data_IF_844346217654
#
_entry.id   IF_844346217654
#
_cell.length_a   1.000
_cell.length_b   1.000
_cell.length_c   1.000
_cell.angle_alpha   90.00
_cell.angle_beta   90.00
_cell.angle_gamma   90.00
#
_symmetry.space_group_name_H-M   'P 1'
#
loop_
_entity.id
_entity.type
_entity.pdbx_description
1 polymer ?
#
# COMPACT_ATOMS: atom_id res chain seq x y z
N UNK A 1 3.38 0.31 27.97
CA UNK A 1 3.82 0.32 26.40
C UNK A 1 3.84 1.93 25.55
N UNK A 2 4.33 2.65 24.71
CA UNK A 2 4.38 3.55 23.84
C UNK A 2 4.15 2.78 22.95
N UNK A 3 2.68 3.88 21.89
CA UNK A 3 1.90 3.62 20.95
C UNK A 3 3.74 3.94 19.62
N UNK A 4 4.33 2.71 18.71
CA UNK A 4 5.12 2.95 17.94
C UNK A 4 4.58 3.71 16.70
N UNK A 5 5.70 4.42 16.32
CA UNK A 5 5.03 4.98 14.82
C UNK A 5 5.12 4.23 14.01
N UNK A 6 4.07 4.42 13.50
CA UNK A 6 3.86 3.05 11.52
C UNK A 6 4.08 4.69 10.79
N UNK A 7 4.43 3.52 9.38
CA UNK A 7 5.08 4.30 8.79
C UNK A 7 4.85 2.96 7.31
N UNK A 8 3.64 3.32 6.25
CA UNK A 8 3.64 2.84 5.18
C UNK A 8 4.09 3.13 3.99
N UNK A 9 5.73 2.84 3.70
CA UNK A 9 6.25 2.58 2.22
C UNK A 9 5.72 1.88 1.14
N UNK A 10 5.29 2.48 0.18
CA UNK A 10 4.51 1.78 -1.51
C UNK A 10 5.32 2.39 -2.49
N UNK A 11 5.89 1.83 -3.47
CA UNK A 11 5.89 2.13 -5.17
C UNK A 11 4.49 1.67 -6.00
N UNK A 12 4.91 2.60 -6.54
CA UNK A 12 3.82 2.22 -8.25
C UNK A 12 4.44 1.43 -9.13
N UNK A 13 3.57 0.40 -9.33
CA UNK A 13 3.92 -0.34 -10.80
C UNK A 13 5.02 -1.23 -10.16
N UNK A 14 5.84 -1.37 -9.49
CA UNK A 14 6.79 -2.06 -8.26
C UNK A 14 6.83 -3.60 -8.65
N UNK A 15 7.44 -4.50 -9.74
CA UNK A 15 7.71 -6.05 -9.69
C UNK A 15 8.51 -6.31 -8.55
N UNK A 16 7.54 -7.35 -7.66
CA UNK A 16 8.39 -8.37 -6.84
C UNK A 16 10.07 -8.48 -7.00
N UNK A 17 10.17 -8.82 -7.83
CA UNK A 17 11.56 -9.52 -8.22
C UNK A 17 12.78 -8.20 -8.57
N UNK A 18 11.93 -7.03 -8.53
CA UNK A 18 13.10 -6.22 -8.81
C UNK A 18 13.62 -5.44 -7.73
N UNK A 19 13.98 -6.28 -6.77
CA UNK A 19 15.05 -5.80 -5.82
C UNK A 19 16.24 -6.95 -5.80
N UNK A 20 16.83 -6.68 -4.84
CA UNK A 20 18.54 -7.25 -4.58
C UNK A 20 17.63 -8.60 -3.81
N UNK A 21 17.05 -8.27 -2.51
CA UNK A 21 16.57 -9.44 -1.95
C UNK A 21 15.29 -9.87 -2.29
N UNK A 22 14.91 -9.71 -3.62
CA UNK A 22 13.55 -10.21 -4.53
C UNK A 22 14.74 -11.28 -5.68
N UNK A 23 16.00 -11.20 -5.66
CA UNK A 23 17.15 -12.04 -6.42
C UNK A 23 17.64 -12.02 -7.95
N UNK A 24 16.65 -10.50 -8.21
CA UNK A 24 17.03 -9.92 -9.39
C UNK A 24 18.59 -10.14 -9.79
N UNK A 25 19.34 -10.63 -9.96
CA UNK A 25 21.02 -10.24 -10.43
C UNK A 25 21.38 -8.82 -10.68
N UNK A 26 20.72 -8.26 -11.44
CA UNK A 26 20.70 -6.86 -12.53
C UNK A 26 20.56 -5.98 -11.42
N UNK A 27 19.65 -5.85 -10.43
CA UNK A 27 19.03 -4.58 -9.67
C UNK A 27 20.32 -4.81 -8.12
N UNK A 28 20.87 -3.40 -7.70
CA UNK A 28 21.45 -3.22 -6.72
C UNK A 28 20.41 -2.17 -5.88
N UNK A 29 19.59 -2.98 -4.67
CA UNK A 29 19.15 -1.81 -3.85
C UNK A 29 19.33 -2.29 -2.15
N UNK A 30 20.51 -1.66 -2.00
CA UNK A 30 21.52 -2.39 -0.80
C UNK A 30 20.69 -1.88 0.72
N UNK A 31 20.11 -0.82 0.51
CA UNK A 31 19.40 -0.30 1.85
C UNK A 31 17.95 -1.05 2.13
N UNK A 32 17.25 -1.27 1.23
CA UNK A 32 16.15 -2.53 0.94
C UNK A 32 16.56 -3.99 1.70
N UNK A 33 17.64 -4.13 1.11
CA UNK A 33 18.20 -5.39 1.36
C UNK A 33 18.31 -5.91 2.76
N UNK A 34 19.18 -4.72 3.02
CA UNK A 34 19.18 -4.49 4.66
C UNK A 34 18.38 -4.49 5.49
N UNK A 35 17.13 -3.70 4.90
CA UNK A 35 15.71 -3.65 6.19
C UNK A 35 15.18 -5.30 5.32
N UNK A 36 15.22 -5.63 4.62
CA UNK A 36 14.45 -7.18 4.26
C UNK A 36 15.16 -8.17 5.11
N UNK A 37 16.59 -7.96 5.26
CA UNK A 37 17.24 -8.84 7.02
C UNK A 37 16.67 -8.94 8.14
N UNK A 38 15.95 -7.25 8.22
CA UNK A 38 16.01 -6.98 9.54
C UNK A 38 14.37 -6.92 9.51
N UNK A 39 13.39 -7.48 8.59
CA UNK A 39 12.20 -7.43 8.62
C UNK A 39 11.36 -8.85 8.14
N UNK A 40 9.63 -8.98 8.50
CA UNK A 40 9.52 -9.97 8.50
C UNK A 40 9.42 -10.14 6.61
N UNK A 41 9.43 -10.85 5.70
CA UNK A 41 9.21 -10.42 4.37
C UNK A 41 8.13 -11.74 4.17
N UNK A 42 6.81 -11.32 3.21
CA UNK A 42 6.06 -11.47 2.82
C UNK A 42 6.65 -12.39 1.17
N UNK A 43 6.57 -13.53 0.78
CA UNK A 43 7.18 -13.90 -0.35
C UNK A 43 5.85 -14.21 -0.98
N UNK A 44 4.66 -14.26 -0.85
CA UNK A 44 3.40 -14.09 -1.36
C UNK A 44 2.19 -13.39 -0.99
N UNK A 45 2.92 -12.21 -1.09
CA UNK A 45 2.19 -10.54 -0.88
C UNK A 45 0.93 -10.42 -2.28
N UNK A 46 0.21 -10.32 -2.45
CA UNK A 46 -0.47 -10.38 -4.18
C UNK A 46 -1.52 -9.45 -3.93
N UNK A 47 -1.74 -8.45 -4.82
CA UNK A 47 -2.14 -7.06 -5.25
C UNK A 47 -3.81 -7.82 -5.53
N UNK A 48 -4.89 -7.07 -4.86
CA UNK A 48 -6.14 -7.49 -4.77
C UNK A 48 -6.62 -6.95 -6.42
N UNK A 49 -6.01 -6.27 -6.81
CA UNK A 49 -6.30 -5.92 -8.52
C UNK A 49 -5.07 -5.25 -9.30
N UNK A 50 -4.89 -5.53 -10.36
CA UNK A 50 -3.83 -5.59 -11.24
C UNK A 50 -3.41 -3.61 -11.68
N UNK A 51 -4.34 -2.95 -11.13
CA UNK A 51 -4.81 -1.78 -11.42
C UNK A 51 -4.63 -0.99 -10.91
N UNK A 52 -4.49 0.73 -10.62
CA UNK A 52 -3.93 1.95 -9.68
C UNK A 52 -5.33 1.91 -8.68
N UNK A 53 -6.02 2.37 -9.14
CA UNK A 53 -6.97 3.50 -8.50
C UNK A 53 -7.57 1.70 -8.00
N UNK A 54 -8.14 0.77 -8.29
CA UNK A 54 -8.76 -0.26 -7.60
C UNK A 54 -7.54 -0.97 -6.71
N UNK A 55 -6.15 -1.16 -6.56
CA UNK A 55 -5.59 -1.66 -5.79
C UNK A 55 -5.34 -0.84 -4.62
N UNK A 56 -4.82 0.65 -5.10
CA UNK A 56 -5.15 1.75 -3.75
C UNK A 56 -6.15 1.98 -2.97
N UNK A 57 -7.70 1.44 -3.40
CA UNK A 57 -8.64 1.47 -2.91
C UNK A 57 -8.81 0.50 -2.06
N UNK A 58 -8.70 -0.99 -2.66
CA UNK A 58 -8.38 -2.15 -1.38
C UNK A 58 -7.25 -1.99 -1.09
N UNK A 59 -6.03 -1.24 -0.57
CA UNK A 59 -5.04 -1.26 0.03
C UNK A 59 -5.22 -0.25 1.30
N UNK A 60 -6.10 1.05 0.81
CA UNK A 60 -6.41 1.88 2.39
C UNK A 60 -8.13 1.67 2.91
N UNK A 61 -8.88 0.71 2.02
CA UNK A 61 -9.84 0.61 2.90
C UNK A 61 -10.17 -1.29 3.72
N UNK A 62 -8.89 -1.57 3.05
CA UNK A 62 -9.04 -3.60 3.14
C UNK A 62 -9.96 -4.13 3.19
N UNK A 63 -10.85 -3.75 1.59
CA UNK A 63 -11.94 -4.40 1.53
C UNK A 63 -11.63 -4.69 -0.59
N UNK A 64 -12.23 -5.66 -0.99
CA UNK A 64 -12.18 -6.17 -2.43
C UNK A 64 -13.03 -5.16 -3.17
N UNK A 65 -12.36 -5.01 -4.38
CA UNK A 65 -13.04 -4.18 -5.44
C UNK A 65 -14.65 -4.21 -5.34
N UNK A 66 -14.93 -5.27 -5.77
CA UNK A 66 -16.50 -5.95 -5.44
C UNK A 66 -17.43 -5.11 -4.07
N UNK A 67 -16.76 -4.72 -2.88
CA UNK A 67 -17.25 -4.33 -1.76
C UNK A 67 -16.83 -2.68 -1.83
N UNK A 68 -16.21 -2.22 -2.53
CA UNK A 68 -15.68 -0.56 -2.32
C UNK A 68 -16.08 0.12 -3.31
N UNK A 69 -16.24 -0.66 -4.77
CA UNK A 69 -16.95 0.31 -6.16
C UNK A 69 -15.79 0.56 -7.12
N UNK A 70 -14.76 0.55 -6.89
CA UNK A 70 -13.77 1.03 -7.69
C UNK A 70 -13.07 -0.15 -8.56
N UNK A 71 -13.63 -0.22 -9.61
CA UNK A 71 -13.18 -1.53 -10.54
C UNK A 71 -12.32 -0.99 -11.52
N UNK A 72 -11.99 0.60 -11.86
CA UNK A 72 -11.47 1.03 -12.86
C UNK A 72 -10.35 2.11 -12.66
N UNK A 73 -9.16 2.41 -13.27
CA UNK A 73 -9.10 3.62 -12.97
C UNK A 73 -9.92 4.96 -13.11
N UNK A 74 -9.94 5.99 -12.59
CA UNK A 74 -10.60 7.17 -12.53
C UNK A 74 -12.25 7.10 -11.90
N UNK A 75 -12.36 6.26 -11.11
CA UNK A 75 -13.72 6.00 -10.22
C UNK A 75 -12.90 6.71 -8.78
N UNK A 76 -13.73 7.74 -8.70
CA UNK A 76 -13.66 8.36 -7.21
C UNK A 76 -14.15 7.25 -6.15
N UNK A 77 -13.18 7.04 -5.05
CA UNK A 77 -13.42 6.08 -3.62
C UNK A 77 -14.50 6.70 -3.09
N UNK A 78 -15.51 6.43 -2.29
CA UNK A 78 -16.76 6.88 -1.82
C UNK A 78 -15.89 7.76 -0.44
N UNK A 79 -16.30 8.87 -0.02
CA UNK A 79 -16.28 9.88 1.23
C UNK A 79 -16.77 8.81 2.06
N UNK A 80 -17.69 7.90 2.25
CA UNK A 80 -18.48 7.05 3.38
C UNK A 80 -17.33 5.73 3.46
N UNK A 81 -16.46 5.21 2.67
CA UNK A 81 -15.50 4.39 3.07
C UNK A 81 -14.81 4.83 3.87
N UNK A 82 -14.48 3.51 5.21
CA UNK A 82 -13.83 4.01 6.14
C UNK A 82 -11.71 3.49 5.85
N UNK A 83 -11.26 4.42 5.83
CA UNK A 83 -10.04 3.89 5.40
C UNK A 83 -8.94 3.68 6.18
N UNK A 84 -7.66 3.46 6.09
CA UNK A 84 -6.62 2.84 7.13
C UNK A 84 -6.70 4.00 8.17
N UNK A 85 -5.86 5.53 7.45
CA UNK A 85 -6.34 6.83 8.22
C UNK A 85 -7.50 6.35 9.56
N UNK A 86 -8.33 6.67 9.14
CA UNK A 86 -9.98 7.00 9.58
C UNK A 86 -9.62 5.44 11.01
N UNK A 87 -9.27 4.35 10.40
CA UNK A 87 -9.03 3.34 11.80
C UNK A 87 -8.18 3.55 12.62
N UNK A 88 -6.55 4.08 11.99
CA UNK A 88 -5.58 4.17 13.04
C UNK A 88 -6.11 5.62 13.80
N UNK A 89 -6.84 6.62 13.25
CA UNK A 89 -7.46 7.74 14.22
C UNK A 89 -8.23 7.40 14.98
N UNK A 90 -8.93 6.54 14.71
CA UNK A 90 -10.21 5.82 15.95
C UNK A 90 -9.02 5.22 17.43
N UNK A 91 -8.00 4.60 16.81
CA UNK A 91 -7.11 4.29 17.80
C UNK A 91 -6.35 5.32 18.66
N UNK A 92 -5.98 6.78 18.33
CA UNK A 92 -5.48 7.19 18.88
C UNK A 92 -4.20 8.20 18.08
N UNK A 93 -4.26 7.42 16.43
CA UNK A 93 -2.90 8.06 15.88
C UNK A 93 -3.41 8.87 14.97
N UNK A 94 -1.98 10.41 14.49
CA UNK A 94 -2.18 11.01 13.91
C UNK A 94 -2.07 10.59 12.16
N UNK A 95 -2.49 10.79 11.27
CA UNK A 95 -2.74 10.24 10.11
C UNK A 95 -2.14 11.01 9.26
N UNK A 96 -1.11 11.19 8.08
CA UNK A 96 -0.32 11.88 6.91
C UNK A 96 -0.33 10.97 6.11
N UNK A 97 -0.41 11.69 5.14
CA UNK A 97 -0.36 11.27 3.22
C UNK A 97 0.57 11.99 2.53
N UNK A 98 1.89 11.22 2.26
CA UNK A 98 2.79 12.39 1.41
C UNK A 98 2.93 11.17 -0.23
N UNK A 99 2.39 11.73 -1.21
CA UNK A 99 2.90 10.74 -2.12
C UNK A 99 1.53 11.28 -3.26
N UNK A 100 1.34 9.71 -4.44
CA UNK A 100 0.36 9.83 -5.29
C UNK A 100 -1.19 9.25 -4.55
N UNK A 101 -2.14 9.64 -4.62
CA UNK A 101 -3.43 9.79 -4.22
C UNK A 101 -3.81 8.75 -5.32
N UNK A 102 -4.47 9.43 -6.23
CA UNK A 102 -5.04 8.31 -7.19
C UNK A 102 -6.10 7.76 -6.84
N UNK A 103 -7.48 8.36 -5.97
CA UNK A 103 -8.47 8.15 -5.79
C UNK A 103 -9.55 9.06 -5.51
N UNK A 104 -9.34 10.09 -6.24
CA UNK A 104 -10.41 11.39 -6.47
C UNK A 104 -11.27 11.77 -7.90
N UNK A 105 -11.22 10.32 -9.06
CA UNK A 105 -11.99 10.41 -9.95
C UNK A 105 -11.30 11.04 -11.05
N UNK A 106 -10.05 11.56 -10.80
CA UNK A 106 -9.45 12.45 -12.75
C UNK A 106 -8.51 11.88 -12.52
#
# INVERSE_FOLDING_TARGET
MKSPNLIFIFADQWRHAATGFGGDPNVQTPHLDRLAGQSLNFAHAISGCPVCCPARASLLTGRYPDQHGVFVNDVCLSNEAVSLAQAFGAGGYDAAYVGKWHLDGH
#
